data_IF_080747284000
#
_entry.id   IF_080747284000
#
_cell.length_a   1.000
_cell.length_b   1.000
_cell.length_c   1.000
_cell.angle_alpha   90.00
_cell.angle_beta   90.00
_cell.angle_gamma   90.00
#
_symmetry.space_group_name_H-M   'P 1'
#
loop_
_entity.id
_entity.type
_entity.pdbx_description
1 polymer ?
#
# COMPACT_ATOMS: atom_id res chain seq x y z
N UNK A 1 3.48 -41.95 -89.54
CA UNK A 1 3.33 -40.42 -90.23
C UNK A 1 2.30 -39.47 -88.77
N UNK A 2 3.49 -38.57 -88.76
CA UNK A 2 3.60 -37.40 -88.99
C UNK A 2 2.89 -36.29 -87.50
N UNK A 3 2.99 -35.28 -87.23
CA UNK A 3 4.10 -34.57 -87.18
C UNK A 3 4.64 -33.75 -85.96
N UNK A 4 6.09 -33.24 -85.58
CA UNK A 4 6.63 -32.50 -84.69
C UNK A 4 6.29 -30.96 -84.39
N UNK A 5 6.14 -30.30 -83.28
CA UNK A 5 6.80 -29.13 -82.83
C UNK A 5 6.06 -28.41 -81.74
N UNK A 6 6.37 -27.85 -80.89
CA UNK A 6 6.73 -26.54 -79.73
C UNK A 6 5.12 -25.35 -79.94
N UNK A 7 5.58 -24.39 -78.94
CA UNK A 7 6.30 -24.19 -77.49
C UNK A 7 5.10 -23.59 -76.61
N UNK A 8 5.69 -23.29 -75.11
CA UNK A 8 5.62 -21.99 -74.38
C UNK A 8 4.89 -21.66 -73.18
N UNK A 9 5.69 -21.90 -72.10
CA UNK A 9 5.03 -20.68 -71.03
C UNK A 9 4.58 -21.85 -69.70
N UNK A 10 5.57 -22.06 -68.73
CA UNK A 10 5.53 -22.28 -67.25
C UNK A 10 5.52 -20.53 -66.55
N UNK A 11 4.18 -20.67 -65.36
CA UNK A 11 4.95 -21.30 -64.43
C UNK A 11 3.44 -21.78 -63.50
N UNK A 12 3.84 -23.12 -62.77
CA UNK A 12 3.33 -23.32 -61.83
C UNK A 12 2.16 -21.96 -60.51
N UNK A 13 0.93 -22.88 -60.32
CA UNK A 13 1.08 -22.10 -59.07
C UNK A 13 -0.50 -23.75 -58.26
N UNK A 14 -0.05 -24.03 -57.02
CA UNK A 14 -0.65 -24.78 -56.15
C UNK A 14 -1.44 -24.14 -55.23
N UNK A 15 -2.47 -24.13 -55.53
CA UNK A 15 -3.79 -23.80 -54.27
C UNK A 15 -3.26 -24.27 -53.03
N UNK A 16 -2.30 -23.64 -52.21
CA UNK A 16 -2.08 -23.63 -50.96
C UNK A 16 -3.69 -23.65 -50.14
N UNK A 17 -4.21 -24.87 -49.41
CA UNK A 17 -4.86 -24.77 -48.41
C UNK A 17 -4.31 -24.22 -46.95
N UNK A 18 -5.12 -22.57 -47.12
CA UNK A 18 -5.11 -22.15 -46.09
C UNK A 18 -5.00 -22.45 -44.59
N UNK A 19 -5.38 -23.76 -43.90
CA UNK A 19 -5.11 -23.80 -42.66
C UNK A 19 -5.64 -22.42 -41.86
N UNK A 20 -6.29 -21.78 -42.06
CA UNK A 20 -6.88 -21.12 -40.22
C UNK A 20 -6.33 -21.23 -39.47
N UNK A 21 -5.07 -20.92 -39.06
CA UNK A 21 -4.31 -20.91 -37.50
C UNK A 21 -5.24 -19.95 -37.00
N UNK A 22 -6.51 -19.97 -36.69
CA UNK A 22 -6.74 -18.80 -35.54
C UNK A 22 -6.12 -18.89 -34.29
N UNK A 23 -4.93 -18.01 -34.62
CA UNK A 23 -4.46 -17.00 -32.99
C UNK A 23 -5.47 -17.18 -32.30
N UNK A 24 -5.83 -18.01 -31.59
CA UNK A 24 -5.72 -17.11 -30.10
C UNK A 24 -5.23 -16.01 -29.67
N UNK A 25 -5.42 -15.23 -29.40
CA UNK A 25 -4.83 -13.92 -28.86
C UNK A 25 -5.30 -14.35 -27.75
N UNK A 26 -4.38 -14.88 -26.67
CA UNK A 26 -4.79 -14.63 -25.50
C UNK A 26 -4.53 -13.69 -24.83
N UNK A 27 -5.39 -12.99 -24.85
CA UNK A 27 -5.59 -11.39 -24.34
C UNK A 27 -4.61 -11.46 -23.09
N UNK A 28 -3.08 -10.68 -22.66
CA UNK A 28 -2.74 -10.68 -22.14
C UNK A 28 -3.34 -9.68 -21.01
N UNK A 29 -4.01 -10.30 -19.65
CA UNK A 29 -4.41 -9.73 -18.45
C UNK A 29 -3.32 -8.44 -18.15
N UNK A 30 -3.36 -7.80 -17.93
CA UNK A 30 -2.42 -6.63 -17.26
C UNK A 30 -2.81 -7.00 -15.97
N UNK A 31 -2.56 -8.13 -14.99
CA UNK A 31 -2.98 -8.19 -13.97
C UNK A 31 -2.40 -6.93 -12.85
N UNK A 32 -1.17 -6.01 -13.06
CA UNK A 32 -1.18 -4.88 -12.20
C UNK A 32 -2.52 -4.15 -12.70
N UNK A 33 -2.79 -3.59 -13.82
CA UNK A 33 -3.50 -2.61 -14.40
C UNK A 33 -5.04 -3.15 -13.81
N UNK A 34 -5.65 -4.29 -13.75
CA UNK A 34 -6.66 -4.80 -13.03
C UNK A 34 -6.34 -4.55 -11.66
N UNK A 35 -5.59 -4.76 -10.68
CA UNK A 35 -5.55 -4.71 -9.25
C UNK A 35 -5.93 -3.29 -9.17
N UNK A 36 -5.22 -1.87 -9.68
CA UNK A 36 -5.68 -0.86 -9.70
C UNK A 36 -6.06 -0.21 -9.94
N UNK A 37 -7.37 -0.90 -11.09
CA UNK A 37 -8.30 -0.66 -11.84
C UNK A 37 -9.74 -0.95 -10.16
N UNK A 38 -9.69 -2.06 -10.03
CA UNK A 38 -10.58 -3.25 -9.04
C UNK A 38 -10.26 -1.91 -7.58
N UNK A 39 -9.18 -1.50 -6.92
CA UNK A 39 -8.86 -0.81 -6.15
C UNK A 39 -9.15 0.51 -6.36
N UNK A 40 -9.12 1.53 -7.07
CA UNK A 40 -9.35 2.58 -7.48
C UNK A 40 -11.18 2.92 -7.39
N UNK A 41 -12.05 1.70 -7.39
CA UNK A 41 -13.68 2.04 -6.54
C UNK A 41 -13.61 2.25 -5.47
N UNK A 42 -12.56 1.53 -4.80
CA UNK A 42 -12.47 2.12 -3.12
C UNK A 42 -12.52 3.52 -2.79
N UNK A 43 -11.45 4.54 -3.44
CA UNK A 43 -11.72 5.83 -3.89
C UNK A 43 -11.73 6.77 -1.84
N UNK A 44 -10.43 5.81 -1.58
CA UNK A 44 -10.39 6.01 -0.27
C UNK A 44 -10.34 8.04 0.02
N UNK A 45 -9.49 8.84 -0.51
CA UNK A 45 -8.99 9.63 -0.21
C UNK A 45 -10.71 10.70 -0.67
N UNK A 46 -11.14 10.40 -1.56
CA UNK A 46 -12.64 11.38 -1.77
C UNK A 46 -13.71 10.96 -0.82
N UNK A 47 -13.66 9.89 -0.29
CA UNK A 47 -15.11 9.38 0.27
C UNK A 47 -14.34 9.65 1.77
N UNK A 48 -12.79 10.37 2.27
CA UNK A 48 -12.92 10.08 3.77
C UNK A 48 -13.49 10.55 4.73
N UNK A 49 -14.61 11.71 4.73
CA UNK A 49 -15.47 11.90 5.39
C UNK A 49 -16.65 11.55 5.40
N UNK A 50 -16.51 10.37 4.80
CA UNK A 50 -18.21 9.88 4.33
C UNK A 50 -18.03 8.71 5.62
N UNK A 51 -19.02 8.39 6.61
CA UNK A 51 -19.58 7.62 7.07
C UNK A 51 -19.29 5.96 5.97
N UNK A 52 -18.70 4.92 6.36
CA UNK A 52 -18.88 3.86 6.03
C UNK A 52 -20.12 2.73 6.02
N UNK A 53 -20.65 2.51 4.64
CA UNK A 53 -22.11 2.15 5.26
C UNK A 53 -21.80 0.48 5.02
N UNK A 54 -22.53 -0.35 5.08
CA UNK A 54 -23.16 -1.88 4.65
C UNK A 54 -22.75 -2.08 3.30
N UNK A 55 -23.22 -1.74 2.24
CA UNK A 55 -22.77 -1.44 1.04
C UNK A 55 -21.48 -1.42 0.52
N UNK A 56 -21.12 -0.61 1.43
CA UNK A 56 -19.45 -0.20 1.53
C UNK A 56 -18.39 -1.73 1.98
N UNK A 57 -18.96 -2.28 2.39
CA UNK A 57 -18.04 -3.17 3.15
C UNK A 57 -18.40 -4.47 2.31
N UNK A 58 -19.92 -4.28 1.76
CA UNK A 58 -19.76 -5.87 0.70
C UNK A 58 -18.89 -5.44 -0.64
N UNK A 59 -18.96 -3.98 -1.08
CA UNK A 59 -18.23 -3.74 -1.85
C UNK A 59 -16.48 -3.95 -2.00
N UNK A 60 -16.15 -3.50 -0.41
CA UNK A 60 -14.55 -4.04 -0.32
C UNK A 60 -14.67 -5.68 -0.31
N UNK A 61 -15.14 -6.46 0.31
CA UNK A 61 -15.44 -8.10 0.11
C UNK A 61 -15.31 -8.80 -1.39
N UNK A 62 -16.29 -7.74 -2.29
CA UNK A 62 -16.16 -8.31 -3.73
C UNK A 62 -15.36 -7.90 -4.02
N UNK A 63 -14.56 -6.59 -4.22
CA UNK A 63 -13.06 -5.88 -4.48
C UNK A 63 -12.17 -7.47 -4.18
N UNK A 64 -12.06 -7.55 -2.42
CA UNK A 64 -10.94 -8.79 -2.48
C UNK A 64 -11.04 -9.95 -3.00
N UNK A 65 -12.44 -10.15 -2.98
CA UNK A 65 -12.77 -11.51 -4.15
C UNK A 65 -11.86 -12.08 -5.72
N UNK A 66 -12.23 -10.40 -6.28
CA UNK A 66 -11.85 -10.17 -7.21
C UNK A 66 -10.65 -9.98 -7.63
N UNK A 67 -9.59 -9.00 -6.60
CA UNK A 67 -8.38 -9.14 -7.00
C UNK A 67 -7.62 -10.66 -6.79
N UNK A 68 -8.26 -11.58 -5.41
CA UNK A 68 -7.90 -12.95 -5.12
C UNK A 68 -7.99 -13.54 -7.01
N UNK A 69 -9.09 -13.30 -7.81
CA UNK A 69 -9.16 -13.88 -8.47
C UNK A 69 -8.10 -13.44 -9.89
N UNK A 70 -7.87 -12.36 -10.14
CA UNK A 70 -7.02 -11.51 -10.69
C UNK A 70 -5.44 -12.49 -10.61
N UNK A 71 -5.48 -11.83 -9.54
CA UNK A 71 -4.29 -12.82 -8.57
C UNK A 71 -3.82 -14.49 -9.45
N UNK A 72 -4.93 -15.04 -8.98
CA UNK A 72 -4.82 -16.59 -9.60
C UNK A 72 -4.35 -16.46 -11.39
N UNK A 73 -4.61 -15.76 -11.90
CA UNK A 73 -4.32 -15.55 -13.35
C UNK A 73 -2.59 -15.06 -13.66
N UNK A 74 -1.78 -14.83 -12.48
CA UNK A 74 -0.45 -14.46 -13.35
C UNK A 74 0.48 -15.68 -12.96
N UNK A 75 1.01 -15.30 -14.38
CA UNK A 75 1.89 -16.60 -15.06
C UNK A 75 3.34 -16.22 -13.82
N UNK A 76 3.73 -15.70 -13.60
CA UNK A 76 5.15 -15.84 -13.03
C UNK A 76 4.30 -16.35 -11.54
N UNK A 77 4.65 -17.62 -11.08
CA UNK A 77 4.26 -18.45 -9.97
C UNK A 77 5.02 -17.42 -8.76
N UNK A 78 6.72 -17.37 -8.68
CA UNK A 78 6.72 -16.32 -7.72
C UNK A 78 6.25 -14.94 -7.07
N UNK A 79 5.55 -14.18 -8.27
CA UNK A 79 5.19 -13.07 -8.70
C UNK A 79 4.00 -13.51 -7.57
N UNK A 80 2.91 -14.58 -7.90
CA UNK A 80 1.78 -14.69 -7.70
C UNK A 80 1.55 -15.12 -6.35
N UNK A 81 2.81 -16.10 -5.96
CA UNK A 81 3.00 -16.25 -4.39
C UNK A 81 2.96 -15.15 -3.93
N UNK A 82 3.80 -13.94 -3.77
CA UNK A 82 4.50 -12.49 -3.48
C UNK A 82 2.77 -12.08 -2.80
N UNK A 83 2.04 -11.68 -4.33
CA UNK A 83 1.12 -11.34 -4.28
C UNK A 83 -0.38 -12.07 -3.46
N UNK A 84 -0.22 -13.12 -3.33
CA UNK A 84 -1.03 -14.15 -2.08
C UNK A 84 -0.82 -13.94 -0.87
N UNK A 85 0.58 -13.71 -0.75
CA UNK A 85 0.95 -13.70 0.33
C UNK A 85 1.06 -11.66 1.18
N UNK A 86 0.73 -10.80 0.65
CA UNK A 86 0.86 -9.69 0.46
C UNK A 86 -0.66 -9.59 0.58
N UNK A 87 -1.50 -10.33 0.07
CA UNK A 87 -3.20 -9.66 0.02
C UNK A 87 -4.11 -9.63 1.46
N UNK A 88 -4.16 -10.34 2.20
CA UNK A 88 -4.69 -10.56 3.17
C UNK A 88 -4.03 -9.52 4.30
N UNK A 89 -2.88 -9.22 4.40
CA UNK A 89 -2.51 -7.99 5.38
C UNK A 89 -3.06 -6.21 4.71
N UNK A 90 -3.00 -6.61 3.00
CA UNK A 90 -3.23 -5.62 2.52
C UNK A 90 -4.87 -4.95 2.83
N UNK A 91 -5.48 -6.37 2.89
CA UNK A 91 -6.77 -6.29 3.06
C UNK A 91 -7.57 -5.59 4.25
N UNK A 92 -6.46 -6.78 5.51
CA UNK A 92 -6.81 -6.10 7.15
C UNK A 92 -6.88 -4.29 7.12
N UNK A 93 -5.82 -3.72 6.70
CA UNK A 93 -5.75 -2.13 6.59
C UNK A 93 -6.98 -1.59 6.33
N UNK A 94 -7.44 -2.49 4.49
CA UNK A 94 -8.78 -1.83 4.24
C UNK A 94 -10.11 -1.68 5.14
N UNK A 95 -10.01 -3.00 5.70
CA UNK A 95 -11.55 -2.90 6.67
C UNK A 95 -11.04 -2.02 7.82
N UNK A 96 -9.84 -2.06 8.51
CA UNK A 96 -9.77 -1.15 9.47
C UNK A 96 -9.96 0.38 9.50
N UNK A 97 -9.71 0.99 7.78
CA UNK A 97 -9.80 2.19 7.19
C UNK A 97 -11.52 2.61 7.37
N UNK A 98 -12.18 1.42 6.85
CA UNK A 98 -13.57 1.40 6.92
C UNK A 98 -14.34 1.34 8.54
N UNK A 99 -13.16 0.33 9.35
CA UNK A 99 -14.06 0.46 10.82
C UNK A 99 -13.37 1.88 11.37
N UNK A 100 -12.72 2.70 11.25
CA UNK A 100 -12.12 4.01 11.50
C UNK A 100 -13.26 4.93 10.93
N UNK A 101 -13.98 5.24 9.78
CA UNK A 101 -14.65 5.72 9.26
C UNK A 101 -16.15 5.77 10.05
N UNK A 102 -16.27 5.14 10.66
CA UNK A 102 -17.59 4.48 11.84
C UNK A 102 -17.40 4.84 12.77
N UNK A 103 -16.00 5.16 13.38
CA UNK A 103 -16.09 5.77 14.83
C UNK A 103 -16.21 7.12 14.72
N UNK A 104 -16.97 7.59 15.84
CA UNK A 104 -16.78 9.27 16.28
C UNK A 104 -15.40 9.25 17.14
N UNK A 105 -14.78 10.63 16.93
CA UNK A 105 -13.70 11.09 17.57
C UNK A 105 -13.78 10.88 18.82
N UNK A 106 -12.65 10.39 19.66
CA UNK A 106 -12.16 10.32 20.64
C UNK A 106 -13.16 9.33 20.85
N UNK A 107 -13.42 8.30 20.08
CA UNK A 107 -14.39 6.80 20.84
C UNK A 107 -12.49 5.53 21.43
N UNK A 108 -13.45 5.13 21.85
CA UNK A 108 -12.56 3.92 21.89
C UNK A 108 -12.49 2.71 21.30
N UNK A 109 -11.36 2.12 20.71
CA UNK A 109 -12.01 1.36 19.80
C UNK A 109 -12.14 -0.49 20.18
N UNK A 110 -13.07 -1.15 19.65
CA UNK A 110 -12.80 -2.80 19.91
C UNK A 110 -11.45 -3.17 19.99
N UNK A 111 -11.94 -3.90 21.11
CA UNK A 111 -11.19 -4.61 21.73
C UNK A 111 -9.89 -6.01 20.25
N UNK A 112 -10.60 -6.03 19.32
CA UNK A 112 -9.77 -6.91 18.41
C UNK A 112 -9.16 -5.46 17.35
N UNK A 113 -9.45 -4.33 17.80
CA UNK A 113 -9.12 -3.27 16.19
C UNK A 113 -7.66 -3.58 16.84
N UNK A 114 -6.94 -3.25 17.84
CA UNK A 114 -5.48 -3.19 18.06
C UNK A 114 -4.44 -4.80 17.37
N UNK A 115 -5.18 -6.19 18.14
CA UNK A 115 -4.49 -7.35 17.67
C UNK A 115 -4.52 -7.65 16.36
N UNK A 116 -5.49 -6.97 15.67
CA UNK A 116 -5.68 -7.47 14.07
C UNK A 116 -4.95 -6.06 13.36
N UNK A 117 -4.56 -5.19 13.63
CA UNK A 117 -4.04 -3.94 12.93
C UNK A 117 -2.58 -4.29 13.11
N UNK A 118 -2.04 -4.51 14.95
CA UNK A 118 -0.65 -5.29 14.69
C UNK A 118 -0.37 -5.82 13.98
N UNK A 119 -1.19 -7.18 13.91
CA UNK A 119 -0.43 -8.77 13.11
C UNK A 119 -0.61 -8.05 11.99
N UNK A 120 -1.14 -7.09 10.99
CA UNK A 120 -1.20 -7.11 9.81
C UNK A 120 0.21 -6.05 9.30
N UNK A 121 0.32 -5.23 10.24
CA UNK A 121 1.09 -3.87 10.26
C UNK A 121 2.60 -4.49 10.56
N UNK A 122 2.86 -5.34 11.54
CA UNK A 122 3.94 -6.43 11.55
C UNK A 122 4.72 -7.47 10.25
N UNK A 123 3.40 -8.01 9.75
CA UNK A 123 3.99 -8.51 8.66
C UNK A 123 4.05 -7.95 7.24
N UNK A 124 3.42 -6.73 7.16
CA UNK A 124 4.06 -5.55 5.74
C UNK A 124 5.38 -5.07 6.12
N UNK A 125 5.56 -4.97 7.89
CA UNK A 125 7.14 -4.33 7.85
C UNK A 125 8.11 -5.11 7.59
N UNK A 126 7.74 -6.48 8.22
CA UNK A 126 8.80 -7.63 7.85
C UNK A 126 8.91 -8.02 6.81
N UNK A 127 7.89 -8.02 5.67
CA UNK A 127 8.26 -8.30 4.65
C UNK A 127 8.62 -7.37 3.79
N UNK A 128 8.56 -6.15 4.19
CA UNK A 128 8.48 -4.85 3.29
C UNK A 128 10.52 -4.78 2.96
N UNK A 129 11.29 -5.73 3.73
CA UNK A 129 12.69 -5.16 4.08
C UNK A 129 12.93 -6.14 2.52
N UNK A 130 12.19 -7.21 1.69
CA UNK A 130 12.17 -8.02 0.29
C UNK A 130 11.60 -6.66 -0.36
N UNK A 131 12.74 -6.40 -1.42
CA UNK A 131 12.57 -6.06 -2.50
C UNK A 131 11.04 -6.37 -3.54
N UNK A 132 11.18 -7.38 -3.71
CA UNK A 132 10.43 -8.21 -4.78
C UNK A 132 9.07 -8.12 -3.73
N UNK A 133 8.54 -8.38 -2.53
CA UNK A 133 7.29 -8.35 -1.69
C UNK A 133 7.10 -6.72 -1.95
N UNK A 134 8.11 -5.63 -1.97
CA UNK A 134 7.83 -3.44 -1.68
C UNK A 134 7.01 -3.76 -3.24
N UNK A 135 7.24 -4.50 -4.12
CA UNK A 135 6.52 -4.79 -5.88
C UNK A 135 5.30 -4.52 -5.85
N UNK A 136 4.67 -5.83 -5.38
CA UNK A 136 3.92 -5.92 -5.22
C UNK A 136 2.55 -5.70 -4.25
N UNK A 137 3.25 -5.41 -3.19
CA UNK A 137 2.65 -4.02 -1.57
C UNK A 137 2.23 -3.17 -2.58
N UNK A 138 3.54 -2.27 -2.95
CA UNK A 138 2.77 -1.06 -3.94
C UNK A 138 1.32 -1.29 -5.08
N UNK A 139 1.42 -2.02 -5.49
CA UNK A 139 -0.17 -3.11 -7.15
C UNK A 139 -0.88 -3.01 -5.78
N UNK A 140 -0.45 -3.96 -5.06
CA UNK A 140 -2.24 -3.77 -4.04
C UNK A 140 -2.33 -2.57 -3.23
N UNK A 141 -1.78 -1.08 -3.42
CA UNK A 141 -2.41 -0.17 -3.14
C UNK A 141 -2.24 0.38 -0.95
N UNK A 142 -0.98 -0.55 -1.08
CA UNK A 142 -0.66 -0.54 0.67
C UNK A 142 0.08 1.26 0.47
N UNK A 143 0.37 1.76 -0.15
CA UNK A 143 0.96 2.95 0.34
C UNK A 143 -0.37 4.03 0.50
N UNK A 144 -1.08 4.05 -0.60
CA UNK A 144 -2.36 4.79 -0.12
C UNK A 144 -3.20 4.61 1.16
N UNK A 145 -3.30 3.22 1.08
CA UNK A 145 -3.84 2.46 2.32
C UNK A 145 -3.24 2.62 3.58
N UNK A 146 -2.01 2.59 3.51
CA UNK A 146 -1.49 3.37 5.00
C UNK A 146 -1.43 4.71 5.01
N UNK A 147 -1.26 5.32 3.87
CA UNK A 147 -1.12 6.79 4.08
C UNK A 147 -3.14 7.05 4.84
N UNK A 148 -3.91 6.94 4.19
CA UNK A 148 -4.90 6.98 4.98
C UNK A 148 -5.35 6.74 6.14
N UNK A 149 -5.13 5.22 6.32
CA UNK A 149 -5.02 4.59 7.74
C UNK A 149 -4.41 5.68 8.47
N UNK A 150 -2.97 6.44 8.56
CA UNK A 150 -2.75 7.10 9.48
C UNK A 150 -3.43 8.79 9.66
N UNK A 151 -3.55 9.58 8.78
CA UNK A 151 -4.88 9.89 8.37
C UNK A 151 -6.27 10.14 9.31
N UNK A 152 -6.63 8.84 9.26
CA UNK A 152 -7.71 8.65 9.90
C UNK A 152 -7.56 7.97 11.64
N UNK A 153 -6.68 7.35 11.83
CA UNK A 153 -5.98 7.13 13.10
C UNK A 153 -5.86 8.37 13.74
N UNK A 154 -4.89 8.97 12.94
CA UNK A 154 -4.83 10.52 13.49
C UNK A 154 -6.03 11.17 13.97
N UNK A 155 -7.26 11.47 13.41
CA UNK A 155 -8.48 11.81 13.29
C UNK A 155 -9.39 11.41 13.90
N UNK A 156 -9.37 10.36 14.68
CA UNK A 156 -10.15 9.40 15.58
C UNK A 156 -10.21 9.64 16.73
N UNK A 157 -8.47 9.28 17.10
CA UNK A 157 -7.62 8.75 18.22
C UNK A 157 -6.88 10.21 18.68
N UNK A 158 -6.88 11.02 17.94
CA UNK A 158 -5.97 12.50 18.28
C UNK A 158 -4.77 12.15 18.65
N UNK A 159 -3.83 13.16 19.43
CA UNK A 159 -2.39 12.63 19.82
C UNK A 159 -3.02 11.93 21.71
N UNK A 160 -3.24 10.44 21.19
CA UNK A 160 -3.41 9.74 22.22
C UNK A 160 -2.23 9.78 23.02
N UNK A 161 -2.55 9.88 24.58
CA UNK A 161 -1.32 9.43 25.62
C UNK A 161 -1.62 7.80 25.14
N UNK A 162 -2.15 6.93 24.87
CA UNK A 162 -2.08 5.64 24.68
C UNK A 162 -0.53 5.11 24.55
N UNK A 163 -0.47 4.18 24.69
CA UNK A 163 0.98 3.31 24.02
C UNK A 163 1.11 2.86 22.69
N UNK A 164 -0.35 2.20 22.73
CA UNK A 164 -0.87 1.36 21.60
C UNK A 164 -1.30 1.72 20.47
N UNK A 165 -1.89 3.84 20.13
CA UNK A 165 -1.41 4.75 18.96
C UNK A 165 -0.19 5.10 19.08
N UNK A 166 0.41 5.11 19.78
CA UNK A 166 1.59 5.49 19.45
C UNK A 166 2.86 4.10 18.78
N UNK A 167 2.57 3.06 19.00
CA UNK A 167 3.30 2.25 18.26
C UNK A 167 2.48 1.30 17.09
N UNK A 168 1.38 1.88 16.93
CA UNK A 168 0.57 1.71 15.59
C UNK A 168 1.09 2.76 14.65
N UNK A 169 1.34 3.57 14.96
CA UNK A 169 1.74 5.44 13.89
C UNK A 169 3.26 4.93 13.01
N UNK A 170 3.72 4.52 14.50
CA UNK A 170 5.33 4.05 14.67
C UNK A 170 5.40 3.41 13.70
N UNK A 171 4.86 1.57 13.05
CA UNK A 171 4.56 0.65 12.23
C UNK A 171 3.88 1.10 11.36
N UNK A 172 2.88 1.65 11.37
CA UNK A 172 2.63 2.60 9.99
C UNK A 172 3.76 3.70 9.25
N UNK A 173 4.43 4.07 10.20
CA UNK A 173 5.68 4.88 9.60
C UNK A 173 6.76 4.11 8.55
N UNK A 174 7.20 2.99 9.57
CA UNK A 174 7.89 1.96 8.78
C UNK A 174 7.58 1.16 7.61
N UNK A 175 6.68 0.83 7.74
CA UNK A 175 5.90 0.05 6.29
C UNK A 175 5.75 1.11 5.59
N UNK A 176 5.82 2.55 5.89
CA UNK A 176 5.82 3.39 4.41
C UNK A 176 7.10 3.91 3.68
N UNK A 177 7.95 3.84 5.10
CA UNK A 177 9.27 4.14 4.71
C UNK A 177 9.96 2.77 4.02
N UNK A 178 9.66 1.84 4.52
CA UNK A 178 10.26 0.44 3.46
C UNK A 178 9.93 0.64 2.37
N UNK A 179 8.35 0.91 1.78
CA UNK A 179 7.88 0.92 0.32
C UNK A 179 7.44 2.07 -0.28
N UNK A 180 8.44 2.80 0.02
CA UNK A 180 8.94 4.01 -0.92
C UNK A 180 10.09 4.38 -1.11
N UNK A 181 10.91 3.53 -0.38
CA UNK A 181 12.22 3.27 -0.19
C UNK A 181 12.90 2.78 -1.82
N UNK A 182 13.74 3.87 -2.74
CA UNK A 182 13.91 3.65 -4.36
C UNK A 182 12.58 3.76 -5.08
N UNK A 183 11.12 4.13 -4.47
CA UNK A 183 10.50 4.36 -5.52
C UNK A 183 10.32 5.74 -5.35
N UNK A 184 10.49 6.66 -6.79
CA UNK A 184 10.03 7.67 -6.47
C UNK A 184 8.57 8.38 -6.47
N UNK A 185 7.68 7.18 -7.39
CA UNK A 185 6.12 7.88 -7.61
C UNK A 185 5.74 7.54 -6.36
N UNK A 186 5.90 6.35 -5.51
CA UNK A 186 5.29 6.41 -3.95
C UNK A 186 5.43 7.65 -3.20
N UNK A 187 7.07 8.15 -3.31
CA UNK A 187 7.14 9.02 -2.72
C UNK A 187 6.41 10.40 -3.29
N UNK A 188 6.26 10.80 -4.10
CA UNK A 188 5.36 12.00 -4.68
C UNK A 188 3.73 11.52 -4.31
N UNK A 189 3.23 10.21 -4.58
CA UNK A 189 2.08 9.90 -3.89
C UNK A 189 1.97 10.14 -2.74
N UNK A 190 2.87 9.84 -1.99
CA UNK A 190 2.49 10.73 -0.39
C UNK A 190 2.61 12.22 -0.11
N UNK A 191 3.50 13.16 -0.67
CA UNK A 191 3.43 14.43 -0.74
C UNK A 191 2.25 14.45 -1.38
N UNK A 192 1.56 14.25 -2.27
CA UNK A 192 -0.27 14.84 -2.72
C UNK A 192 -1.44 14.59 -2.39
N UNK A 193 -1.37 13.23 -1.31
CA UNK A 193 -2.36 12.44 -0.32
C UNK A 193 -2.55 13.29 0.26
N UNK A 194 -3.95 13.82 0.45
CA UNK A 194 -4.14 14.90 1.11
C UNK A 194 -4.60 14.46 2.50
N UNK A 195 -4.68 15.48 3.45
CA UNK A 195 -3.92 15.24 4.97
C UNK A 195 -3.03 14.64 5.09
N UNK A 196 -2.38 13.97 4.55
CA UNK A 196 -1.33 12.85 4.89
C UNK A 196 0.36 14.32 5.53
N UNK A 197 0.66 15.05 4.77
CA UNK A 197 1.80 16.07 5.39
C UNK A 197 1.49 16.64 6.67
N UNK A 198 0.34 17.20 6.63
CA UNK A 198 -0.59 18.05 8.00
C UNK A 198 -0.58 16.87 9.18
N UNK A 199 -0.99 15.82 9.04
CA UNK A 199 -0.80 15.02 9.92
C UNK A 199 0.62 13.84 10.23
N UNK A 200 1.50 13.85 9.49
CA UNK A 200 2.76 13.61 9.97
C UNK A 200 3.25 15.39 10.60
N UNK A 201 3.16 16.43 9.91
CA UNK A 201 4.00 17.28 10.86
C UNK A 201 3.23 17.19 12.83
N UNK A 202 1.57 17.01 12.82
CA UNK A 202 1.27 17.20 13.38
C UNK A 202 2.09 15.94 15.00
N UNK A 203 1.89 14.87 14.24
CA UNK A 203 2.62 13.53 14.64
C UNK A 203 3.92 14.17 15.31
N UNK A 204 4.82 14.80 14.53
CA UNK A 204 5.90 15.33 15.01
C UNK A 204 6.27 16.18 16.44
N UNK A 205 5.26 17.39 15.55
CA UNK A 205 4.94 18.38 16.89
C UNK A 205 5.47 17.47 17.95
N UNK A 206 3.80 17.03 18.00
CA UNK A 206 3.81 16.84 19.55
C UNK A 206 4.99 15.65 20.12
N UNK A 207 5.32 14.71 19.42
CA UNK A 207 6.71 14.15 19.90
C UNK A 207 7.73 14.61 20.35
N UNK A 208 7.66 16.19 19.70
CA UNK A 208 8.94 17.03 20.29
C UNK A 208 8.21 17.63 21.88
N UNK A 209 7.30 18.48 22.05
CA UNK A 209 6.45 18.79 22.92
C UNK A 209 6.21 17.72 23.87
N UNK A 210 6.14 16.45 23.87
CA UNK A 210 6.34 15.31 24.82
C UNK A 210 7.91 15.44 25.41
N UNK A 211 8.58 15.34 24.30
CA UNK A 211 10.37 15.43 25.23
C UNK A 211 10.46 16.45 25.70
N UNK A 212 9.91 17.89 25.18
CA UNK A 212 10.34 19.13 26.21
C UNK A 212 8.97 18.93 26.84
N UNK A 213 8.72 19.08 27.37
CA UNK A 213 7.62 18.36 28.44
C UNK A 213 8.50 17.78 29.47
N UNK A 214 8.75 16.23 29.17
CA UNK A 214 9.89 15.25 29.73
C UNK A 214 10.89 16.70 30.65
N UNK A 215 11.74 17.17 29.91
CA UNK A 215 12.69 17.82 29.59
C UNK A 215 12.49 19.04 31.27
N UNK A 216 10.88 19.69 30.54
CA UNK A 216 10.37 20.51 31.67
C UNK A 216 10.18 20.33 33.40
N UNK A 217 9.49 18.57 33.11
CA UNK A 217 9.09 17.43 33.83
C UNK A 217 10.74 17.42 34.94
N UNK A 218 11.27 17.14 34.22
CA UNK A 218 12.77 16.34 34.40
C UNK A 218 13.72 17.40 34.90
N UNK A 219 13.26 18.65 34.72
CA UNK A 219 13.93 19.60 35.83
C UNK A 219 13.49 19.47 37.30
N UNK A 220 13.09 18.09 37.56
CA UNK A 220 12.32 18.33 39.01
C UNK A 220 12.45 16.61 39.50
N UNK A 221 13.30 16.01 39.08
CA UNK A 221 13.93 14.54 38.95
C UNK A 221 15.07 13.69 38.22
N UNK A 222 16.14 14.31 39.17
CA UNK A 222 17.71 14.16 39.19
C UNK A 222 17.56 12.44 39.21
N UNK A 223 17.68 11.12 38.01
CA UNK A 223 18.61 10.32 37.91
C UNK A 223 18.95 9.73 36.65
N UNK A 224 19.70 10.44 35.58
CA UNK A 224 20.94 10.16 35.07
C UNK A 224 20.41 8.98 34.00
N UNK A 225 19.29 9.54 33.13
CA UNK A 225 18.77 8.49 31.75
C UNK A 225 19.65 9.56 30.84
N UNK A 226 20.51 8.85 30.04
CA UNK A 226 21.18 9.72 28.68
C UNK A 226 20.18 9.93 27.79
N UNK A 227 20.15 10.96 27.24
CA UNK A 227 19.51 11.47 26.10
C UNK A 227 19.64 11.10 24.30
N UNK A 228 20.40 10.61 24.92
CA UNK A 228 20.89 9.40 23.40
C UNK A 228 20.21 8.48 22.86
N UNK A 229 20.18 7.67 24.09
CA UNK A 229 19.00 6.41 23.83
C UNK A 229 17.89 6.60 23.86
N UNK A 230 17.14 7.46 24.19
CA UNK A 230 15.53 8.09 24.08
C UNK A 230 15.65 8.45 23.02
N UNK A 231 16.35 9.55 22.44
CA UNK A 231 16.28 10.41 20.93
C UNK A 231 16.53 9.21 19.71
N UNK A 232 17.65 8.44 19.71
CA UNK A 232 18.28 7.66 19.43
C UNK A 232 16.77 6.32 18.68
N UNK A 233 15.90 6.48 19.61
CA UNK A 233 14.90 4.95 19.50
C UNK A 233 13.70 5.38 18.59
N UNK A 234 13.66 7.04 19.09
CA UNK A 234 12.65 7.63 18.54
C UNK A 234 13.11 8.41 17.21
N UNK A 235 13.87 9.02 16.88
CA UNK A 235 14.64 9.35 15.69
C UNK A 235 15.00 8.31 14.74
N UNK A 236 15.84 7.54 15.10
CA UNK A 236 16.92 6.46 14.14
C UNK A 236 15.51 5.70 13.23
N UNK A 237 14.51 5.47 13.45
CA UNK A 237 13.25 4.75 13.07
C UNK A 237 11.96 5.20 12.00
N UNK A 238 11.87 6.66 12.15
CA UNK A 238 11.06 7.50 12.25
C UNK A 238 11.41 8.38 11.01
N UNK A 239 12.67 9.09 11.85
CA UNK A 239 13.60 10.63 11.15
C UNK A 239 14.64 10.82 9.84
N UNK A 240 15.21 9.60 9.47
CA UNK A 240 16.11 9.60 8.74
C UNK A 240 15.97 9.49 7.16
N UNK A 241 14.02 9.37 7.07
CA UNK A 241 13.40 9.01 5.59
C UNK A 241 12.75 10.11 5.35
N UNK A 242 11.64 10.65 6.76
CA UNK A 242 11.26 11.70 6.54
C UNK A 242 11.86 12.97 6.68
N UNK A 243 12.20 12.97 7.05
CA UNK A 243 13.51 14.73 7.39
C UNK A 243 14.30 15.02 5.91
N UNK A 244 15.31 13.37 5.15
CA UNK A 244 15.59 13.46 4.00
C UNK A 244 14.56 14.40 2.75
N UNK A 245 13.38 13.60 3.08
CA UNK A 245 12.41 13.83 1.95
C UNK A 245 11.67 15.46 2.03
N UNK A 246 11.63 15.82 2.78
CA UNK A 246 11.31 17.35 2.78
C UNK A 246 12.10 18.08 1.78
N UNK A 247 13.81 18.25 2.17
CA UNK A 247 14.75 18.66 1.30
C UNK A 247 14.62 18.10 0.00
N UNK A 248 14.00 17.29 -0.59
CA UNK A 248 14.19 16.83 -2.05
C UNK A 248 12.67 16.68 -2.64
N UNK A 249 11.90 17.59 -2.75
CA UNK A 249 10.36 17.56 -3.03
C UNK A 249 10.22 19.31 -2.92
N UNK A 250 10.95 20.05 -2.54
CA UNK A 250 11.67 21.35 -2.95
C UNK A 250 12.25 21.06 -4.13
#
# INVERSE_FOLDING_TARGET
MSDDELDDGIPRQIPSSSAGVGCYETEFIDVDQSIVGLLASLNFEQIRQRRTTDEDDELLRITHQRIHAVIAREKDDSRRRRLRRALPPSNCVREQIFYLRRLPHGSVPAPSYYPRLFSALDCIVKESFDEEYRKVAIILGLVDSLAELLVLELAVFEVSSRNEHRSLRKLIANALTNLTYGHAASKRRLCFYSGFIPTVVRILNEARNLAQLSYAIQGYCGKGVRFDVIAAEYSSQLFTSVTHFRKKCT
#
